data_IF_827009599341
#
_entry.id   IF_827009599341
#
_cell.length_a   1.000
_cell.length_b   1.000
_cell.length_c   1.000
_cell.angle_alpha   90.00
_cell.angle_beta   90.00
_cell.angle_gamma   90.00
#
_symmetry.space_group_name_H-M   'P 1'
#
loop_
_entity.id
_entity.type
_entity.pdbx_description
1 polymer ?
#
# COMPACT_ATOMS: atom_id res chain seq x y z
N UNK A 1 -6.49 1.59 -26.45
CA UNK A 1 -5.56 1.78 -25.18
C UNK A 1 -4.53 1.02 -26.01
N UNK A 2 -2.88 0.94 -26.30
CA UNK A 2 -2.42 0.05 -26.60
C UNK A 2 -1.99 -0.88 -25.32
N UNK A 3 -1.50 -2.04 -25.46
CA UNK A 3 -1.10 -2.69 -24.38
C UNK A 3 0.09 -2.04 -23.34
N UNK A 4 0.87 -1.41 -23.72
CA UNK A 4 1.68 -1.08 -23.39
C UNK A 4 1.24 0.29 -22.53
N UNK A 5 0.24 1.27 -22.86
CA UNK A 5 -0.44 1.74 -22.14
C UNK A 5 -1.89 1.45 -21.01
N UNK A 6 -2.22 0.39 -20.86
CA UNK A 6 -2.90 -0.60 -20.78
C UNK A 6 -2.21 -1.24 -19.18
N UNK A 7 -0.78 -2.14 -19.62
CA UNK A 7 -0.25 -2.33 -18.19
C UNK A 7 0.57 -1.37 -17.65
N UNK A 8 0.74 0.06 -18.23
CA UNK A 8 0.85 1.22 -17.32
C UNK A 8 -0.23 1.66 -16.25
N UNK A 9 -1.48 1.60 -17.30
CA UNK A 9 -2.26 2.05 -16.31
C UNK A 9 -2.54 1.14 -14.98
N UNK A 10 -2.70 -0.24 -15.28
CA UNK A 10 -3.26 -1.48 -14.44
C UNK A 10 -1.79 -1.11 -13.22
N UNK A 11 -0.31 -0.77 -13.60
CA UNK A 11 0.26 -0.89 -12.91
C UNK A 11 0.03 0.42 -11.55
N UNK A 12 -0.43 1.11 -11.88
CA UNK A 12 -0.49 2.53 -10.78
C UNK A 12 -2.39 1.83 -10.55
N UNK A 13 -3.35 1.47 -11.12
CA UNK A 13 -4.40 1.62 -10.49
C UNK A 13 -4.64 0.38 -9.47
N UNK A 14 -4.61 -1.07 -10.21
CA UNK A 14 -4.41 -2.06 -9.14
C UNK A 14 -3.05 -2.66 -8.81
N UNK A 15 -1.91 -2.44 -9.16
CA UNK A 15 -0.49 -2.92 -8.66
C UNK A 15 -0.19 -2.39 -7.75
N UNK A 16 -0.27 -0.66 -7.80
CA UNK A 16 0.26 0.14 -6.76
C UNK A 16 -0.70 -0.20 -5.40
N UNK A 17 -2.27 -0.03 -5.92
CA UNK A 17 -2.82 -0.17 -4.86
C UNK A 17 -3.13 -1.17 -3.63
N UNK A 18 -3.16 -2.48 -4.83
CA UNK A 18 -3.03 -4.01 -3.81
C UNK A 18 -1.03 -3.83 -3.07
N UNK A 19 -0.23 -3.41 -3.92
CA UNK A 19 1.21 -2.96 -2.71
C UNK A 19 1.08 -2.35 -1.89
N UNK A 20 0.23 -1.62 -2.02
CA UNK A 20 -0.15 -0.36 -0.72
C UNK A 20 -0.88 -0.96 0.73
N UNK A 21 -1.87 -1.42 0.24
CA UNK A 21 -2.69 -2.56 1.19
C UNK A 21 -2.48 -3.43 1.70
N UNK A 22 -1.12 -4.38 0.92
CA UNK A 22 0.32 -5.56 1.76
C UNK A 22 0.74 -5.21 2.41
N UNK A 23 1.07 -3.96 2.23
CA UNK A 23 2.27 -3.58 3.35
C UNK A 23 1.39 -2.96 4.36
N UNK A 24 0.53 -2.04 4.67
CA UNK A 24 -0.24 -1.49 5.09
C UNK A 24 -1.17 -3.19 6.18
N UNK A 25 -1.06 -3.87 5.60
CA UNK A 25 -2.02 -4.66 6.42
C UNK A 25 -0.33 -5.98 7.15
N UNK A 26 0.66 -6.20 6.02
CA UNK A 26 1.90 -6.71 6.96
C UNK A 26 2.14 -5.59 8.32
N UNK A 27 2.21 -4.45 8.11
CA UNK A 27 2.52 -3.36 9.91
C UNK A 27 1.68 -3.94 10.72
N UNK A 28 0.07 -4.34 10.49
CA UNK A 28 -0.90 -4.85 11.34
C UNK A 28 -0.44 -5.58 11.44
N UNK A 29 -0.38 -6.61 11.06
CA UNK A 29 0.04 -7.95 11.38
C UNK A 29 0.89 -8.02 12.08
N UNK A 30 2.18 -7.30 11.79
CA UNK A 30 3.32 -7.12 13.00
C UNK A 30 3.57 -6.62 14.15
N UNK A 31 2.42 -6.25 14.28
CA UNK A 31 1.83 -5.11 15.64
C UNK A 31 1.53 -5.84 17.12
N UNK A 32 1.52 -7.17 16.84
CA UNK A 32 1.02 -8.33 17.82
C UNK A 32 0.09 -7.23 18.16
N UNK A 33 0.41 -7.56 19.92
CA UNK A 33 -1.02 -7.34 20.98
C UNK A 33 -1.64 -5.99 21.12
N UNK A 34 -0.91 -5.11 19.84
CA UNK A 34 -1.62 -3.71 20.11
C UNK A 34 -2.59 -3.81 18.92
N UNK A 35 -3.21 -5.05 17.98
CA UNK A 35 -4.39 -5.29 17.43
C UNK A 35 -5.46 -4.51 18.13
N UNK A 36 -5.85 -5.36 19.19
CA UNK A 36 -6.82 -5.37 20.12
C UNK A 36 -7.13 -3.97 20.57
N UNK A 37 -5.83 -3.12 20.67
CA UNK A 37 -5.79 -1.42 21.34
C UNK A 37 -6.34 -0.69 19.60
N UNK A 38 -5.83 -1.03 18.69
CA UNK A 38 -5.68 -0.49 17.32
C UNK A 38 -7.45 -0.32 16.83
N UNK A 39 -7.88 -1.57 17.01
CA UNK A 39 -9.22 -1.65 16.78
C UNK A 39 -10.06 -1.07 17.69
N UNK A 40 -9.96 -1.00 18.80
CA UNK A 40 -10.75 0.09 19.86
C UNK A 40 -10.50 1.79 19.93
N UNK A 41 -9.34 1.91 18.94
CA UNK A 41 -9.12 3.42 18.85
C UNK A 41 -9.43 3.77 18.12
N UNK A 42 -9.98 2.78 16.58
CA UNK A 42 -10.09 3.12 15.42
C UNK A 42 -11.13 3.75 15.28
N UNK A 43 -10.83 5.39 14.40
CA UNK A 43 -11.52 6.23 13.67
C UNK A 43 -12.27 5.31 12.18
N UNK A 44 -13.58 5.95 11.95
CA UNK A 44 -13.94 5.99 10.73
C UNK A 44 -12.88 5.58 9.87
N UNK A 45 -12.09 6.84 9.43
CA UNK A 45 -11.50 6.39 8.22
C UNK A 45 -10.48 5.31 8.00
N UNK A 46 -9.90 4.61 9.60
CA UNK A 46 -9.03 3.30 10.06
C UNK A 46 -9.90 2.21 9.49
N UNK A 47 -11.45 2.20 9.90
CA UNK A 47 -12.10 1.28 9.96
C UNK A 47 -11.94 1.15 8.36
N UNK A 48 -12.41 2.01 7.41
CA UNK A 48 -12.67 1.96 6.33
C UNK A 48 -11.44 1.23 5.33
N UNK A 49 -10.64 2.27 6.31
CA UNK A 49 -9.09 1.68 5.28
C UNK A 49 -8.68 -0.05 5.44
N UNK A 50 -9.39 -0.28 7.03
CA UNK A 50 -8.57 -1.82 7.45
C UNK A 50 -9.64 -2.38 6.15
N UNK A 51 -10.83 -2.53 6.55
CA UNK A 51 -11.70 -2.92 5.46
C UNK A 51 -11.65 -3.29 4.10
N UNK A 52 -11.01 -2.19 3.62
CA UNK A 52 -10.08 -2.04 1.61
C UNK A 52 -8.74 -3.34 2.06
N UNK A 53 -7.85 -2.94 3.23
CA UNK A 53 -6.89 -3.68 3.09
C UNK A 53 -7.28 -5.19 3.29
N UNK A 54 -8.26 -5.29 4.16
CA UNK A 54 -8.90 -7.15 4.21
C UNK A 54 -9.40 -7.57 3.03
N UNK A 55 -10.25 -6.94 2.47
CA UNK A 55 -10.80 -7.19 1.09
C UNK A 55 -9.12 -7.48 0.31
N UNK A 56 -8.06 -6.99 -0.17
CA UNK A 56 -7.03 -7.24 -0.70
C UNK A 56 -6.81 -8.47 -0.03
N UNK A 57 -6.19 -8.66 1.15
CA UNK A 57 -5.59 -9.50 1.49
C UNK A 57 -6.55 -11.08 2.42
N UNK A 58 -7.67 -11.23 2.05
CA UNK A 58 -8.97 -12.55 1.95
C UNK A 58 -9.22 -12.59 0.56
N UNK A 59 -8.03 -12.50 -0.44
CA UNK A 59 -8.57 -12.80 -1.91
C UNK A 59 -7.21 -13.41 -1.97
N UNK A 60 -7.48 -14.20 -3.05
CA UNK A 60 -6.33 -15.00 -3.68
C UNK A 60 -5.00 -14.94 -4.08
N UNK A 61 -4.07 -14.82 -3.22
CA UNK A 61 -2.18 -14.47 -3.32
C UNK A 61 -1.76 -14.95 -4.28
N UNK A 62 -2.40 -15.64 -5.17
CA UNK A 62 -1.96 -16.34 -6.41
C UNK A 62 -2.16 -15.23 -7.57
N UNK A 63 -3.04 -14.93 -7.48
CA UNK A 63 -3.97 -13.79 -8.58
C UNK A 63 -2.46 -12.34 -8.32
N UNK A 64 -2.69 -12.00 -6.77
CA UNK A 64 -2.00 -10.58 -6.77
C UNK A 64 -0.27 -10.70 -7.23
N UNK A 65 0.15 -11.68 -6.76
CA UNK A 65 1.36 -12.44 -7.38
C UNK A 65 1.24 -12.32 -8.88
N UNK A 66 0.24 -12.96 -9.67
CA UNK A 66 0.64 -12.70 -10.77
C UNK A 66 0.40 -11.19 -11.64
N UNK A 67 -0.70 -10.25 -11.01
CA UNK A 67 -0.74 -9.33 -11.04
C UNK A 67 0.65 -8.09 -10.95
N UNK A 68 1.39 -8.70 -10.04
CA UNK A 68 2.66 -7.80 -9.88
C UNK A 68 3.64 -8.64 -10.89
N UNK A 69 3.76 -9.55 -10.78
CA UNK A 69 5.02 -10.00 -11.64
C UNK A 69 4.81 -10.09 -13.02
N UNK A 70 4.05 -10.52 -13.35
CA UNK A 70 3.50 -9.98 -14.82
C UNK A 70 3.77 -8.79 -15.45
N UNK A 71 2.92 -7.92 -15.05
CA UNK A 71 3.01 -6.56 -15.19
C UNK A 71 4.74 -5.54 -15.42
N UNK A 72 5.31 -5.57 -16.23
CA UNK A 72 6.64 -5.11 -16.27
C UNK A 72 6.51 -3.48 -15.62
N UNK A 73 5.54 -2.75 -15.74
CA UNK A 73 5.62 -1.64 -14.32
C UNK A 73 5.88 -2.21 -12.68
N UNK A 74 5.31 -3.14 -12.57
CA UNK A 74 4.92 -3.30 -11.10
C UNK A 74 6.38 -2.88 -10.14
N UNK A 75 6.90 -3.24 -10.71
CA UNK A 75 8.65 -2.74 -9.67
C UNK A 75 8.84 -1.34 -9.90
N UNK A 76 8.61 -1.10 -10.87
CA UNK A 76 8.50 0.63 -10.93
C UNK A 76 8.01 0.89 -9.61
N UNK A 77 6.55 0.82 -9.84
CA UNK A 77 5.74 1.22 -8.88
C UNK A 77 5.87 1.46 -7.46
N UNK A 78 5.82 -0.33 -7.20
CA UNK A 78 6.80 -0.57 -6.30
C UNK A 78 7.67 0.51 -5.24
N UNK A 79 8.76 0.30 -6.13
CA UNK A 79 9.79 1.12 -5.78
C UNK A 79 9.39 2.52 -5.44
N UNK A 80 8.80 3.44 -6.66
CA UNK A 80 7.72 4.47 -5.97
C UNK A 80 7.32 4.79 -4.67
N UNK A 81 6.13 3.90 -4.72
CA UNK A 81 5.95 3.58 -3.24
C UNK A 81 6.83 3.70 -2.23
N UNK A 82 7.53 2.75 -2.06
CA UNK A 82 8.83 2.45 -1.35
C UNK A 82 9.72 4.07 -0.78
N UNK A 83 9.68 4.59 -1.99
CA UNK A 83 10.58 5.84 -2.18
C UNK A 83 9.76 6.84 -1.01
N UNK A 84 8.19 6.90 -1.12
CA UNK A 84 7.19 8.19 -1.08
C UNK A 84 7.62 7.61 0.37
N UNK A 85 7.36 6.31 0.58
CA UNK A 85 7.22 6.47 2.63
C UNK A 85 8.70 6.23 3.26
N UNK A 86 9.61 6.17 2.53
CA UNK A 86 11.30 6.97 3.13
C UNK A 86 11.16 8.42 3.27
N UNK A 87 10.56 8.94 2.24
CA UNK A 87 10.75 10.42 2.47
C UNK A 87 9.40 11.09 3.04
N UNK A 88 8.61 10.40 3.52
CA UNK A 88 7.64 10.45 4.90
C UNK A 88 8.49 10.26 6.34
N UNK A 89 9.19 9.08 6.00
CA UNK A 89 10.17 9.03 7.54
C UNK A 89 10.93 9.98 7.99
N UNK A 90 11.44 9.95 6.40
CA UNK A 90 12.83 11.57 6.26
C UNK A 90 12.39 13.12 7.08
N UNK A 91 10.99 13.20 6.52
CA UNK A 91 10.35 14.84 6.89
C UNK A 91 10.10 14.33 8.56
N UNK A 92 9.35 13.61 8.62
CA UNK A 92 8.85 13.40 10.04
C UNK A 92 9.90 13.09 11.32
N UNK A 93 11.16 12.51 10.80
CA UNK A 93 12.33 12.35 11.66
C UNK A 93 12.80 13.52 11.60
N UNK A 94 12.77 14.55 10.58
CA UNK A 94 13.82 15.61 10.42
C UNK A 94 12.79 17.09 11.09
N UNK A 95 11.97 16.53 11.39
CA UNK A 95 10.56 17.43 11.60
C UNK A 95 10.12 18.94 10.29
N UNK A 96 10.32 18.19 9.33
CA UNK A 96 10.68 19.25 7.97
C UNK A 96 8.57 19.18 8.01
N UNK A 97 7.75 19.87 8.29
CA UNK A 97 6.15 19.78 8.28
C UNK A 97 6.05 19.87 7.01
N UNK A 98 6.56 20.89 6.15
CA UNK A 98 6.21 21.78 5.03
C UNK A 98 6.59 20.82 3.65
N UNK A 99 7.23 19.97 4.23
CA UNK A 99 7.52 18.47 2.90
C UNK A 99 6.64 17.57 2.91
N UNK A 100 5.98 17.42 4.24
CA UNK A 100 5.33 16.31 4.54
C UNK A 100 3.94 15.31 3.55
N UNK A 101 3.64 16.97 2.69
CA UNK A 101 2.70 16.13 1.25
C UNK A 101 2.99 16.68 0.14
N UNK A 102 4.34 17.16 0.19
CA UNK A 102 4.56 17.59 -1.50
C UNK A 102 5.44 16.78 -2.09
#
# INVERSE_FOLDING_TARGET
MSLDNHDFAISYVLGLSHALNIAFSKVLSASGEKKDLLSQLSSTTFKDQLGVAKRVTDDNPHLYYEIQHLNKYSLKTIAELGQAVQEIFDCVNKGNEGDLLK
#
